data_IF_507201767401
#
_entry.id   IF_507201767401
#
_cell.length_a   1.000
_cell.length_b   1.000
_cell.length_c   1.000
_cell.angle_alpha   90.00
_cell.angle_beta   90.00
_cell.angle_gamma   90.00
#
_symmetry.space_group_name_H-M   'P 1'
#
loop_
_entity.id
_entity.type
_entity.pdbx_description
1 polymer ?
#
# COMPACT_ATOMS: atom_id res chain seq x y z
N UNK A 1 48.05 -59.42 22.50
CA UNK A 1 46.75 -58.92 23.14
C UNK A 1 45.98 -58.99 22.20
N UNK A 2 44.72 -60.14 21.98
CA UNK A 2 44.08 -60.16 22.68
C UNK A 2 43.01 -58.87 22.81
N UNK A 3 41.63 -58.94 22.24
CA UNK A 3 40.63 -58.01 22.44
C UNK A 3 39.89 -59.27 22.47
N UNK A 4 39.03 -59.32 23.70
CA UNK A 4 38.17 -60.46 24.31
C UNK A 4 36.80 -59.83 23.28
N UNK A 5 36.36 -60.89 22.98
CA UNK A 5 35.14 -60.57 22.66
C UNK A 5 33.88 -61.41 23.96
N UNK A 6 33.92 -59.97 24.65
CA UNK A 6 32.83 -60.01 25.06
C UNK A 6 31.16 -60.81 25.18
N UNK A 7 30.93 -61.61 24.82
CA UNK A 7 29.62 -62.05 24.57
C UNK A 7 28.93 -61.53 25.62
N UNK A 8 28.23 -60.59 25.52
CA UNK A 8 26.77 -59.97 26.12
C UNK A 8 25.96 -61.06 25.91
N UNK A 9 26.01 -62.07 26.79
CA UNK A 9 24.37 -62.72 26.87
C UNK A 9 23.22 -62.06 27.36
N UNK A 10 22.43 -61.79 26.57
CA UNK A 10 21.27 -61.14 26.96
C UNK A 10 20.63 -62.10 27.18
N UNK A 11 19.57 -61.95 28.10
CA UNK A 11 18.44 -62.97 28.57
C UNK A 11 17.65 -62.98 27.89
N UNK A 12 16.57 -63.96 27.07
CA UNK A 12 15.80 -64.37 26.25
C UNK A 12 14.83 -63.31 26.63
N UNK A 13 13.69 -62.51 25.70
CA UNK A 13 12.87 -61.76 25.37
C UNK A 13 11.76 -62.43 26.18
N UNK A 14 10.91 -61.50 27.78
CA UNK A 14 9.93 -62.29 28.10
C UNK A 14 8.66 -62.77 27.17
N UNK A 15 7.95 -63.27 27.15
CA UNK A 15 7.10 -64.06 26.51
C UNK A 15 5.70 -63.25 26.50
N UNK A 16 5.36 -62.76 25.18
CA UNK A 16 4.81 -61.89 24.78
C UNK A 16 3.36 -62.24 25.02
N UNK A 17 2.60 -61.29 26.14
CA UNK A 17 0.91 -61.97 26.70
C UNK A 17 0.41 -61.25 25.98
N UNK A 18 -0.18 -62.26 24.61
CA UNK A 18 -1.43 -61.76 23.96
C UNK A 18 -2.93 -61.66 24.90
N UNK A 19 -2.40 -60.57 25.69
CA UNK A 19 -4.14 -60.14 26.49
C UNK A 19 -3.77 -58.64 26.45
N UNK A 20 -4.61 -57.90 25.53
CA UNK A 20 -5.11 -57.13 25.70
C UNK A 20 -5.86 -55.99 23.55
N UNK A 21 -6.61 -56.08 23.73
CA UNK A 21 -6.87 -54.98 22.55
C UNK A 21 -6.43 -53.61 22.97
N UNK A 22 -5.66 -53.13 21.19
CA UNK A 22 -5.12 -52.12 21.17
C UNK A 22 -5.65 -51.22 21.83
N UNK A 23 -5.38 -50.36 22.61
CA UNK A 23 -5.95 -49.06 23.43
C UNK A 23 -6.43 -48.65 22.67
N UNK A 24 -7.95 -48.07 22.68
CA UNK A 24 -8.80 -47.07 21.82
C UNK A 24 -8.27 -45.84 21.60
N UNK A 25 -7.23 -45.85 20.38
CA UNK A 25 -6.59 -44.55 19.99
C UNK A 25 -7.60 -43.42 20.12
N UNK A 26 -7.26 -42.56 20.91
CA UNK A 26 -7.74 -41.60 20.83
C UNK A 26 -8.60 -40.36 19.90
N UNK A 27 -9.51 -40.55 19.44
CA UNK A 27 -10.31 -40.39 18.51
C UNK A 27 -9.56 -38.66 17.86
N UNK A 28 -8.96 -38.46 16.50
CA UNK A 28 -8.49 -37.37 16.56
C UNK A 28 -8.97 -36.13 16.32
N UNK A 29 -8.80 -35.60 17.73
CA UNK A 29 -9.41 -34.30 18.11
C UNK A 29 -9.42 -33.27 16.92
N UNK A 30 -10.59 -33.43 16.33
CA UNK A 30 -10.58 -32.26 15.08
C UNK A 30 -10.44 -30.70 15.67
N UNK A 31 -9.32 -30.72 16.03
CA UNK A 31 -8.47 -29.51 16.34
C UNK A 31 -8.24 -28.95 14.68
N UNK A 32 -8.25 -27.48 14.54
CA UNK A 32 -7.94 -26.74 13.70
C UNK A 32 -6.85 -26.92 13.22
N UNK A 33 -6.24 -27.51 11.65
CA UNK A 33 -4.95 -27.99 11.21
C UNK A 33 -4.01 -26.88 11.24
N UNK A 34 -2.63 -27.36 11.98
CA UNK A 34 -1.64 -26.40 12.29
C UNK A 34 -1.19 -26.48 11.24
N UNK A 35 -1.36 -25.22 10.27
CA UNK A 35 -0.48 -24.65 9.63
C UNK A 35 0.24 -23.88 9.24
N UNK A 36 1.20 -23.18 8.25
CA UNK A 36 2.43 -22.23 8.57
C UNK A 36 1.76 -20.98 9.07
N UNK A 37 0.43 -20.78 8.81
CA UNK A 37 -0.56 -19.55 8.47
C UNK A 37 -1.09 -19.37 10.06
N UNK A 38 -0.89 -20.51 10.54
CA UNK A 38 -1.78 -20.61 12.57
C UNK A 38 -0.51 -20.01 13.30
N UNK A 39 0.75 -19.81 12.74
CA UNK A 39 1.92 -19.27 13.81
C UNK A 39 1.85 -18.06 14.17
N UNK A 40 1.85 -17.38 15.18
CA UNK A 40 1.94 -16.14 15.15
C UNK A 40 3.05 -15.21 14.75
N UNK A 41 2.16 -13.87 14.68
CA UNK A 41 3.36 -12.80 13.48
C UNK A 41 4.74 -13.40 14.05
N UNK A 42 4.89 -12.91 15.65
CA UNK A 42 6.22 -12.54 15.87
C UNK A 42 7.17 -13.94 15.61
N UNK A 43 6.43 -15.25 15.45
CA UNK A 43 7.26 -16.47 15.58
C UNK A 43 7.80 -16.37 14.11
N UNK A 44 6.83 -15.85 13.03
CA UNK A 44 7.24 -15.71 11.27
C UNK A 44 8.53 -14.67 11.30
N UNK A 45 8.21 -13.88 11.67
CA UNK A 45 9.31 -12.50 11.89
C UNK A 45 10.73 -13.26 12.35
N UNK A 46 11.06 -13.96 13.19
CA UNK A 46 11.77 -14.86 13.97
C UNK A 46 12.34 -15.78 13.02
N UNK A 47 11.27 -16.22 12.53
CA UNK A 47 11.92 -17.33 10.76
C UNK A 47 12.18 -16.28 9.80
N UNK A 48 12.05 -15.74 9.52
CA UNK A 48 12.58 -14.79 8.41
C UNK A 48 13.99 -14.17 8.98
N UNK A 49 14.11 -13.64 9.88
CA UNK A 49 15.30 -13.14 10.72
C UNK A 49 16.46 -14.56 10.64
N UNK A 50 16.18 -15.35 10.91
CA UNK A 50 16.72 -16.44 11.20
C UNK A 50 17.56 -17.09 9.87
N UNK A 51 16.94 -16.65 8.65
CA UNK A 51 17.21 -16.47 7.29
C UNK A 51 18.72 -15.37 7.04
N UNK A 52 19.23 -14.52 7.80
CA UNK A 52 20.10 -13.79 8.04
C UNK A 52 21.18 -14.43 7.77
N UNK A 53 22.47 -14.02 8.02
CA UNK A 53 24.06 -14.63 8.09
C UNK A 53 23.73 -14.66 9.75
N UNK A 54 24.42 -15.44 10.39
CA UNK A 54 24.36 -15.51 12.00
C UNK A 54 25.97 -15.40 12.43
N UNK A 55 26.85 -16.27 11.68
CA UNK A 55 28.17 -16.68 11.93
C UNK A 55 28.89 -15.34 11.37
N UNK A 56 29.49 -15.03 13.15
CA UNK A 56 30.47 -13.86 12.64
C UNK A 56 32.05 -14.42 12.39
N UNK A 57 33.06 -14.09 11.60
CA UNK A 57 34.02 -14.34 11.53
C UNK A 57 34.73 -15.15 10.29
N UNK A 58 33.86 -14.94 8.87
CA UNK A 58 34.24 -15.68 8.16
C UNK A 58 33.60 -14.26 6.99
N UNK A 59 34.54 -13.23 7.06
CA UNK A 59 33.89 -11.94 6.57
C UNK A 59 33.73 -11.54 5.47
N UNK A 60 34.27 -12.26 4.66
CA UNK A 60 34.48 -12.44 2.95
C UNK A 60 32.96 -11.96 2.53
N UNK A 61 31.92 -11.23 2.29
CA UNK A 61 30.65 -11.40 1.61
C UNK A 61 29.46 -11.55 1.91
N UNK A 62 28.90 -11.10 3.83
CA UNK A 62 28.52 -11.01 4.49
C UNK A 62 27.54 -10.27 4.03
N UNK A 63 27.52 -9.00 3.84
CA UNK A 63 26.92 -7.94 2.94
C UNK A 63 26.67 -8.28 2.08
N UNK A 64 27.22 -9.34 0.88
CA UNK A 64 26.52 -9.52 -0.50
C UNK A 64 25.34 -10.67 -0.36
N UNK A 65 26.23 -11.72 1.01
CA UNK A 65 24.94 -12.90 1.15
C UNK A 65 23.50 -11.96 1.72
N UNK A 66 23.51 -11.21 2.81
CA UNK A 66 22.53 -10.49 3.02
C UNK A 66 22.06 -9.47 2.33
N UNK A 67 22.29 -8.85 1.03
CA UNK A 67 21.53 -8.44 -0.39
C UNK A 67 20.87 -9.52 -0.62
N UNK A 68 21.66 -10.81 -1.25
CA UNK A 68 20.90 -12.04 -1.62
C UNK A 68 20.30 -12.44 -1.07
N UNK A 69 20.03 -12.29 0.46
CA UNK A 69 18.67 -13.16 1.08
C UNK A 69 17.70 -12.31 0.96
N UNK A 70 17.74 -10.66 1.09
CA UNK A 70 16.86 -9.71 0.91
C UNK A 70 16.33 -9.91 -0.54
N UNK A 71 17.05 -10.47 -1.64
CA UNK A 71 16.27 -10.53 -3.40
C UNK A 71 15.24 -11.67 -2.72
N UNK A 72 16.16 -12.95 -2.62
CA UNK A 72 15.12 -13.93 -2.07
C UNK A 72 13.83 -13.97 -1.32
N UNK A 73 14.20 -12.95 -0.30
CA UNK A 73 12.50 -12.35 0.19
C UNK A 73 11.75 -11.85 -0.34
N UNK A 74 12.54 -11.09 -1.02
CA UNK A 74 11.64 -9.87 -2.79
C UNK A 74 11.22 -11.07 -3.49
N UNK A 75 11.69 -11.74 -3.80
CA UNK A 75 11.21 -12.53 -4.78
C UNK A 75 10.81 -13.96 -4.55
N UNK A 76 10.50 -14.37 -3.72
CA UNK A 76 10.67 -15.88 -3.14
C UNK A 76 9.87 -16.16 -1.94
N UNK A 77 10.40 -15.87 -0.91
CA UNK A 77 10.18 -16.31 0.11
C UNK A 77 7.92 -15.21 0.59
N UNK A 78 8.42 -14.54 0.35
CA UNK A 78 7.00 -13.33 0.06
C UNK A 78 6.02 -14.15 -0.59
N UNK A 79 6.14 -15.21 -1.49
CA UNK A 79 5.23 -15.51 -2.47
C UNK A 79 4.29 -16.68 -1.55
N UNK A 80 4.57 -16.98 -1.06
CA UNK A 80 4.59 -18.28 0.26
C UNK A 80 3.17 -18.59 0.62
N UNK A 81 2.58 -17.47 1.50
CA UNK A 81 1.38 -16.89 1.86
C UNK A 81 1.61 -15.92 2.21
N UNK A 82 0.25 -15.50 2.39
CA UNK A 82 0.01 -14.02 2.95
C UNK A 82 0.60 -13.79 4.14
N UNK A 83 0.98 -14.91 5.22
CA UNK A 83 1.66 -14.44 6.64
C UNK A 83 3.24 -13.84 5.91
N UNK A 84 3.81 -14.72 5.26
CA UNK A 84 4.97 -14.50 5.08
C UNK A 84 5.36 -13.50 4.11
N UNK A 85 4.19 -12.78 3.47
CA UNK A 85 4.24 -11.25 2.32
C UNK A 85 4.44 -10.46 3.54
N UNK A 86 3.47 -10.29 4.89
CA UNK A 86 3.63 -9.75 5.99
C UNK A 86 4.84 -9.79 6.17
N UNK A 87 5.39 -10.62 6.83
CA UNK A 87 6.67 -10.71 7.70
C UNK A 87 7.95 -10.22 6.92
N UNK A 88 8.23 -10.69 5.56
CA UNK A 88 8.92 -10.27 4.61
C UNK A 88 9.01 -8.75 4.77
N UNK A 89 7.77 -8.02 3.76
CA UNK A 89 7.54 -6.74 3.56
C UNK A 89 8.24 -6.07 5.09
N UNK A 90 7.72 -6.23 6.11
CA UNK A 90 8.29 -5.69 7.61
C UNK A 90 9.85 -5.67 7.48
N UNK A 91 10.29 -6.73 7.04
CA UNK A 91 12.12 -6.62 6.70
C UNK A 91 12.01 -5.51 6.08
N UNK A 92 11.58 -5.62 4.88
CA UNK A 92 12.23 -5.14 3.90
C UNK A 92 11.65 -3.95 4.04
N UNK A 93 10.81 -3.03 4.18
CA UNK A 93 10.15 -1.70 4.55
C UNK A 93 11.41 -1.46 5.43
N UNK A 94 11.33 -1.93 6.74
CA UNK A 94 12.48 -1.26 7.76
C UNK A 94 13.69 -1.63 7.49
N UNK A 95 14.23 -1.84 6.52
CA UNK A 95 15.71 -2.31 5.86
C UNK A 95 16.21 -0.88 5.13
N UNK A 96 15.17 -0.30 4.10
CA UNK A 96 14.79 0.42 2.90
C UNK A 96 14.05 1.15 3.15
N UNK A 97 13.47 1.93 4.18
CA UNK A 97 12.77 3.01 4.77
C UNK A 97 13.80 4.50 4.82
N UNK A 98 15.08 4.45 5.08
CA UNK A 98 16.20 5.28 5.64
C UNK A 98 16.58 5.18 4.12
N UNK A 99 16.85 4.72 2.97
CA UNK A 99 17.56 5.33 1.89
C UNK A 99 16.23 5.65 1.20
N UNK A 100 14.83 5.34 1.53
CA UNK A 100 13.67 5.64 0.56
C UNK A 100 13.30 7.45 1.14
N UNK A 101 13.79 7.64 1.98
CA UNK A 101 13.45 9.06 2.52
C UNK A 101 14.74 9.66 2.32
N UNK A 102 16.01 9.51 2.14
CA UNK A 102 16.68 10.44 1.57
C UNK A 102 16.47 10.40 0.33
N UNK A 103 15.84 9.96 -0.37
CA UNK A 103 15.95 10.04 -1.83
C UNK A 103 14.41 11.32 -2.06
N UNK A 104 13.54 11.30 -1.61
CA UNK A 104 13.04 11.90 -1.39
C UNK A 104 13.51 13.54 -1.69
N UNK A 105 12.54 14.28 -2.68
CA UNK A 105 13.49 15.80 -2.98
C UNK A 105 12.61 16.71 -1.99
N UNK A 106 13.14 17.70 -1.30
CA UNK A 106 12.53 18.79 -0.39
C UNK A 106 11.92 19.81 -2.07
N UNK A 107 10.42 20.16 -2.31
CA UNK A 107 9.87 20.37 -0.38
C UNK A 107 8.50 18.72 0.05
N UNK A 108 8.64 18.19 -0.85
CA UNK A 108 7.89 16.77 -0.61
C UNK A 108 8.13 16.16 0.75
N UNK A 109 6.96 15.27 1.29
CA UNK A 109 7.10 14.83 2.44
C UNK A 109 6.75 13.63 1.61
N UNK A 110 6.93 12.71 2.79
CA UNK A 110 6.33 11.00 2.94
C UNK A 110 6.36 10.57 4.02
N UNK A 111 5.35 9.75 4.44
CA UNK A 111 5.00 8.94 5.72
C UNK A 111 4.14 7.98 4.97
N UNK A 112 4.89 6.77 4.37
CA UNK A 112 4.32 5.75 4.12
C UNK A 112 3.95 4.59 5.01
N UNK A 113 3.53 5.09 6.44
CA UNK A 113 3.29 3.92 7.31
C UNK A 113 3.12 5.00 8.52
N UNK A 114 1.26 5.84 8.15
CA UNK A 114 0.99 6.94 9.12
C UNK A 114 0.65 5.74 10.28
N UNK A 115 1.49 6.08 11.41
CA UNK A 115 0.83 5.72 12.90
C UNK A 115 -0.41 5.67 12.90
N UNK A 116 -1.44 5.03 13.15
CA UNK A 116 -2.82 5.39 12.95
C UNK A 116 -3.59 6.30 13.88
N UNK A 117 -4.41 7.07 13.16
CA UNK A 117 -5.43 7.68 14.11
C UNK A 117 -5.50 7.28 15.03
N UNK A 118 -4.75 8.03 16.02
CA UNK A 118 -6.00 7.35 17.32
C UNK A 118 -6.83 7.72 17.47
N UNK A 119 -8.01 7.30 17.40
CA UNK A 119 -9.30 7.82 17.25
C UNK A 119 -9.30 7.94 18.76
N UNK A 120 -8.47 7.71 19.74
CA UNK A 120 -8.55 7.89 21.17
C UNK A 120 -8.33 9.77 21.38
N UNK A 121 -9.77 10.26 21.48
CA UNK A 121 -9.84 11.27 22.63
C UNK A 121 -11.29 11.64 21.67
N UNK A 122 -12.20 11.26 21.93
CA UNK A 122 -13.86 11.83 23.01
C UNK A 122 -13.89 11.59 24.07
N UNK A 123 -12.97 12.25 25.13
CA UNK A 123 -13.43 12.18 26.32
C UNK A 123 -14.84 11.75 26.98
N UNK A 124 -15.64 10.35 27.07
CA UNK A 124 -16.61 10.02 27.22
C UNK A 124 -16.63 9.91 29.01
N UNK A 125 -16.53 11.50 29.30
CA UNK A 125 -16.89 11.30 30.69
C UNK A 125 -17.79 10.04 31.48
N UNK A 126 -17.52 9.22 31.73
CA UNK A 126 -18.49 8.17 32.04
C UNK A 126 -17.28 6.86 33.23
N UNK A 127 -17.51 7.36 34.62
CA UNK A 127 -16.76 6.31 35.33
C UNK A 127 -17.62 4.73 35.87
N UNK A 128 -17.61 3.93 35.69
CA UNK A 128 -17.62 2.40 35.94
C UNK A 128 -16.71 1.28 35.45
N UNK A 129 -15.38 0.90 37.00
CA UNK A 129 -14.88 -0.79 36.68
C UNK A 129 -14.84 -1.29 35.68
N UNK A 130 -13.75 -1.96 35.82
CA UNK A 130 -12.79 -2.94 35.03
C UNK A 130 -13.22 -4.53 35.03
N UNK A 131 -14.43 -5.30 34.81
CA UNK A 131 -14.87 -6.37 34.97
C UNK A 131 -14.06 -7.34 33.02
N UNK A 132 -13.07 -8.40 34.15
CA UNK A 132 -12.65 -9.01 32.94
C UNK A 132 -13.18 -10.20 32.49
N UNK A 133 -13.79 -10.17 30.96
CA UNK A 133 -14.88 -11.31 30.45
C UNK A 133 -14.09 -11.26 29.00
N UNK A 134 -13.59 -12.10 28.49
CA UNK A 134 -13.41 -11.93 27.00
C UNK A 134 -14.43 -12.43 26.23
N UNK A 135 -15.52 -11.87 25.91
CA UNK A 135 -16.90 -11.89 25.15
C UNK A 135 -16.35 -11.79 23.30
N UNK A 136 -16.33 -12.59 22.92
CA UNK A 136 -16.59 -12.99 21.41
C UNK A 136 -16.95 -12.11 20.33
N UNK A 137 -17.77 -10.82 20.72
CA UNK A 137 -18.44 -10.46 19.66
C UNK A 137 -17.90 -9.58 18.66
N UNK A 138 -18.13 -9.46 17.19
CA UNK A 138 -17.99 -8.94 16.52
C UNK A 138 -16.73 -7.85 16.30
N UNK A 139 -15.74 -8.48 15.91
CA UNK A 139 -14.41 -7.80 15.63
C UNK A 139 -14.39 -8.18 14.04
N UNK A 140 -15.46 -6.95 13.15
CA UNK A 140 -15.31 -6.18 11.84
C UNK A 140 -13.93 -6.98 11.70
N UNK A 141 -14.23 -7.42 10.45
CA UNK A 141 -12.89 -7.83 9.89
C UNK A 141 -11.96 -6.87 9.65
N UNK A 142 -11.06 -6.51 10.50
CA UNK A 142 -9.91 -5.61 10.63
C UNK A 142 -9.39 -5.46 9.62
N UNK A 143 -9.68 -4.23 9.36
CA UNK A 143 -9.17 -3.19 7.88
C UNK A 143 -7.90 -4.37 7.85
N UNK A 144 -7.39 -5.17 6.96
CA UNK A 144 -6.69 -5.67 6.86
C UNK A 144 -5.02 -4.57 6.97
N UNK A 145 -4.77 -4.90 7.75
CA UNK A 145 -3.30 -4.05 7.60
C UNK A 145 -2.61 -3.29 6.91
N UNK A 146 -2.55 -4.46 5.56
CA UNK A 146 -2.08 -3.98 4.32
C UNK A 146 -2.89 -3.99 3.11
N UNK A 147 -4.23 -3.45 3.63
CA UNK A 147 -5.01 -3.67 2.20
C UNK A 147 -5.01 -1.47 2.36
N UNK A 148 -4.45 -1.30 1.21
CA UNK A 148 -4.53 -0.21 0.26
C UNK A 148 -5.13 0.79 0.30
N UNK A 149 -5.46 1.51 1.74
CA UNK A 149 -5.67 3.19 1.68
C UNK A 149 -4.62 4.29 1.17
N UNK A 150 -3.48 3.21 1.55
CA UNK A 150 -2.24 4.35 1.29
C UNK A 150 -1.44 3.97 0.39
N UNK A 151 -1.85 4.80 -0.68
CA UNK A 151 -1.22 5.04 -2.16
C UNK A 151 0.28 5.03 -1.93
N UNK A 152 1.07 5.60 -0.91
CA UNK A 152 2.13 5.82 -1.38
C UNK A 152 2.92 4.38 -0.36
N UNK A 153 2.90 3.74 0.14
CA UNK A 153 3.48 2.13 0.49
C UNK A 153 3.64 1.05 -0.62
N UNK A 154 2.64 1.11 -1.74
CA UNK A 154 3.19 0.16 -2.82
C UNK A 154 4.32 1.20 -3.52
N UNK A 155 4.53 2.55 -3.69
CA UNK A 155 6.06 2.89 -4.43
C UNK A 155 7.09 3.03 -3.36
N UNK A 156 7.08 2.51 -2.07
CA UNK A 156 7.66 2.23 -1.59
C UNK A 156 8.33 0.74 -1.69
N UNK A 157 6.84 -0.41 -1.95
CA UNK A 157 7.41 -1.30 -2.40
C UNK A 157 7.69 -1.44 -4.12
N UNK A 158 7.54 -0.57 -4.77
CA UNK A 158 8.19 -0.63 -5.99
C UNK A 158 10.42 -0.49 -5.94
N UNK A 159 9.87 0.70 -4.91
CA UNK A 159 11.68 1.05 -5.06
C UNK A 159 12.31 0.22 -3.99
N UNK A 160 11.97 -0.38 -3.04
CA UNK A 160 12.36 -1.96 -2.53
C UNK A 160 12.93 -3.13 -3.71
N UNK A 161 11.42 -2.91 -4.29
CA UNK A 161 12.12 -4.02 -5.80
C UNK A 161 13.05 -3.70 -6.67
N UNK A 162 13.42 -2.33 -6.87
CA UNK A 162 14.49 -1.91 -8.28
C UNK A 162 15.81 -2.07 -7.10
N UNK A 163 15.41 -1.52 -5.81
CA UNK A 163 16.89 -1.23 -4.65
C UNK A 163 17.62 -2.40 -4.53
N UNK A 164 16.73 -3.86 -4.07
CA UNK A 164 17.29 -4.81 -3.56
C UNK A 164 18.19 -5.53 -4.80
N UNK A 165 17.62 -5.45 -6.04
CA UNK A 165 17.99 -5.62 -7.20
C UNK A 165 19.29 -5.23 -7.78
N UNK A 166 19.33 -4.29 -7.63
CA UNK A 166 20.15 -2.84 -8.09
C UNK A 166 21.57 -3.61 -6.87
N UNK A 167 21.15 -3.63 -5.69
CA UNK A 167 22.22 -3.96 -4.97
C UNK A 167 23.08 -4.99 -4.97
N UNK A 168 21.77 -6.23 -5.28
CA UNK A 168 22.69 -7.81 -5.91
C UNK A 168 23.15 -7.69 -7.17
N UNK A 169 23.17 -6.73 -7.71
CA UNK A 169 23.83 -6.36 -9.41
C UNK A 169 25.18 -6.21 -9.07
N UNK A 170 25.27 -5.29 -8.31
CA UNK A 170 26.38 -4.35 -7.96
C UNK A 170 27.64 -5.23 -7.45
N UNK A 171 27.07 -5.84 -6.66
CA UNK A 171 27.90 -7.44 -6.03
C UNK A 171 28.42 -8.40 -7.00
N UNK A 172 27.13 -8.89 -7.73
CA UNK A 172 27.81 -9.83 -8.78
C UNK A 172 28.37 -9.25 -10.26
N UNK A 173 28.88 -7.95 -10.25
CA UNK A 173 29.21 -7.62 -11.73
C UNK A 173 29.84 -6.83 -11.08
N UNK A 174 31.43 -6.32 -11.38
CA UNK A 174 31.86 -5.34 -11.19
C UNK A 174 32.04 -4.16 -12.47
N UNK A 175 31.26 -4.34 -13.64
CA UNK A 175 30.74 -3.75 -14.73
C UNK A 175 29.47 -3.12 -14.78
N UNK A 176 28.75 -3.45 -13.61
CA UNK A 176 27.46 -3.05 -13.54
C UNK A 176 27.47 -1.18 -13.36
N UNK A 177 26.93 -0.40 -14.12
CA UNK A 177 27.37 1.07 -13.68
C UNK A 177 25.81 1.04 -13.52
N UNK A 178 25.53 1.70 -12.37
CA UNK A 178 24.59 2.17 -11.58
C UNK A 178 23.54 3.20 -12.65
N UNK A 179 22.25 3.40 -12.91
CA UNK A 179 21.81 3.84 -13.16
C UNK A 179 21.05 4.72 -12.53
N UNK A 180 21.45 5.99 -12.16
CA UNK A 180 21.16 6.94 -11.65
C UNK A 180 19.87 7.62 -11.70
N UNK A 181 19.17 7.35 -13.13
CA UNK A 181 17.59 7.62 -13.71
C UNK A 181 16.80 6.61 -13.27
N UNK A 182 17.25 5.45 -12.93
CA UNK A 182 15.99 4.45 -12.44
C UNK A 182 14.94 4.87 -11.62
N UNK A 183 15.26 5.62 -10.61
CA UNK A 183 14.19 5.60 -9.09
C UNK A 183 13.87 7.09 -9.83
N UNK A 184 13.64 7.69 -10.87
CA UNK A 184 13.95 9.33 -11.39
C UNK A 184 12.31 9.45 -11.39
N UNK A 185 11.28 8.29 -11.94
CA UNK A 185 10.23 8.26 -12.55
C UNK A 185 9.32 8.11 -11.06
N UNK A 186 10.07 7.47 -10.11
CA UNK A 186 9.51 7.08 -8.69
C UNK A 186 9.47 8.60 -7.32
N UNK A 187 10.84 9.23 -8.15
CA UNK A 187 10.43 9.99 -7.11
C UNK A 187 10.11 11.57 -7.77
N UNK A 188 9.92 11.87 -8.81
CA UNK A 188 9.71 13.16 -9.64
C UNK A 188 7.64 12.95 -9.84
N UNK A 189 7.29 11.61 -10.19
CA UNK A 189 6.03 11.72 -10.38
C UNK A 189 5.17 10.66 -9.34
N UNK A 190 5.92 9.25 -9.39
CA UNK A 190 4.94 8.51 -8.61
C UNK A 190 4.72 8.57 -7.12
N UNK A 191 5.78 8.80 -6.44
CA UNK A 191 5.37 9.12 -5.47
C UNK A 191 4.98 11.07 -4.76
N UNK A 192 5.64 11.65 -5.43
CA UNK A 192 4.57 13.24 -4.88
C UNK A 192 3.13 12.66 -5.36
N UNK A 193 2.80 12.05 -6.34
CA UNK A 193 1.03 12.10 -6.54
C UNK A 193 0.41 11.01 -5.47
N UNK A 194 1.06 9.82 -5.25
CA UNK A 194 0.77 8.91 -4.26
C UNK A 194 0.49 9.42 -3.15
N UNK A 195 1.38 10.65 -2.54
CA UNK A 195 1.82 11.06 -1.81
C UNK A 195 0.70 12.08 -0.91
N UNK A 196 0.08 12.90 -2.83
CA UNK A 196 -0.86 13.75 -2.80
C UNK A 196 -1.71 13.14 -2.11
N UNK A 197 -2.04 11.83 -3.18
CA UNK A 197 -3.84 11.16 -2.81
C UNK A 197 -4.05 10.53 -2.01
N UNK A 198 -2.92 9.95 -0.74
CA UNK A 198 -2.64 9.91 1.16
C UNK A 198 -3.08 11.18 1.50
N UNK A 199 -2.71 12.45 1.28
CA UNK A 199 -3.16 13.99 2.08
C UNK A 199 -4.24 14.25 1.74
N UNK A 200 -5.00 14.16 0.53
CA UNK A 200 -6.44 14.26 0.23
C UNK A 200 -7.15 13.32 1.05
N UNK A 201 -7.11 12.47 1.06
CA UNK A 201 -7.56 11.31 1.55
C UNK A 201 -8.24 11.94 3.28
N UNK A 202 -6.77 12.71 4.12
CA UNK A 202 -6.80 13.09 5.26
C UNK A 202 -7.45 14.23 5.16
N UNK A 203 -7.20 15.27 4.44
CA UNK A 203 -8.16 16.48 4.25
C UNK A 203 -9.69 16.27 4.09
N UNK A 204 -9.85 15.51 2.83
CA UNK A 204 -11.23 15.59 2.50
C UNK A 204 -12.01 14.17 3.54
N UNK A 205 -11.30 13.59 4.13
CA UNK A 205 -12.05 13.04 5.58
C UNK A 205 -12.72 13.74 6.66
N UNK A 206 -10.77 14.60 6.90
CA UNK A 206 -11.59 15.93 7.81
C UNK A 206 -12.84 16.92 7.45
N UNK A 207 -12.76 17.19 5.99
CA UNK A 207 -13.83 18.21 5.96
C UNK A 207 -14.99 17.58 5.93
N UNK A 208 -15.12 16.36 5.51
CA UNK A 208 -16.85 15.82 5.02
C UNK A 208 -16.43 15.55 4.20
N UNK A 209 -15.99 15.59 2.90
CA UNK A 209 -16.04 15.49 1.52
C UNK A 209 -15.56 14.14 0.87
N UNK A 210 -14.80 13.25 1.83
CA UNK A 210 -14.53 12.10 1.61
C UNK A 210 -14.86 10.83 2.66
N UNK A 211 -15.73 9.71 1.62
CA UNK A 211 -15.65 8.73 2.81
C UNK A 211 -14.21 7.49 2.30
N UNK A 212 -14.31 6.59 3.82
CA UNK A 212 -13.09 5.62 3.42
C UNK A 212 -14.04 4.04 3.35
N UNK A 213 -15.75 4.46 3.32
CA UNK A 213 -16.28 3.63 3.16
C UNK A 213 -16.10 2.54 1.99
N UNK A 214 -15.83 1.13 1.84
CA UNK A 214 -16.41 0.13 1.03
C UNK A 214 -18.31 0.51 1.14
N UNK A 215 -18.36 0.92 -0.10
CA UNK A 215 -19.74 1.43 -0.52
C UNK A 215 -20.22 -0.27 -0.48
N UNK A 216 -20.83 -0.23 1.02
CA UNK A 216 -21.38 -2.04 1.36
C UNK A 216 -22.85 -2.09 1.90
N UNK A 217 -23.75 -1.42 1.62
CA UNK A 217 -24.95 -1.58 2.61
C UNK A 217 -25.50 -1.15 2.96
N UNK A 218 -26.48 -0.38 2.55
CA UNK A 218 -27.42 1.02 3.33
C UNK A 218 -29.04 0.61 1.70
N UNK A 219 -28.96 -0.77 1.88
CA UNK A 219 -30.36 -0.91 0.88
C UNK A 219 -31.56 -1.28 1.90
N UNK A 220 -31.99 -0.08 2.86
CA UNK A 220 -33.04 -0.84 3.51
C UNK A 220 -34.19 -1.83 3.33
N UNK A 221 -34.24 -3.47 3.20
CA UNK A 221 -35.09 -3.85 2.64
C UNK A 221 -35.53 -4.65 3.84
N UNK A 222 -36.72 -4.10 4.16
CA UNK A 222 -37.32 -5.27 5.74
C UNK A 222 -37.83 -6.75 4.69
N UNK A 223 -37.26 -7.99 5.74
CA UNK A 223 -38.02 -8.84 5.74
C UNK A 223 -38.18 -10.02 4.30
N UNK A 224 -37.27 -11.23 4.86
CA UNK A 224 -37.83 -12.16 4.46
C UNK A 224 -36.71 -13.34 4.46
N UNK A 225 -37.09 -14.40 5.32
CA UNK A 225 -36.12 -15.66 5.37
C UNK A 225 -36.30 -16.19 4.38
N UNK A 226 -34.78 -16.72 3.68
CA UNK A 226 -34.69 -18.11 2.92
C UNK A 226 -33.53 -18.56 2.47
N UNK A 227 -33.39 -20.09 2.84
CA UNK A 227 -32.08 -20.61 3.15
C UNK A 227 -31.37 -21.50 1.22
N UNK A 228 -30.54 -21.26 0.30
CA UNK A 228 -30.52 -22.46 -0.36
C UNK A 228 -29.00 -22.45 -0.89
N UNK A 229 -28.19 -23.82 -0.01
CA UNK A 229 -27.12 -24.82 -0.58
C UNK A 229 -25.93 -23.65 -1.44
N UNK A 230 -24.93 -23.92 -0.62
CA UNK A 230 -23.53 -23.56 -1.63
C UNK A 230 -23.35 -24.63 -2.00
N UNK A 231 -22.72 -25.14 -3.66
CA UNK A 231 -22.20 -25.69 -4.45
C UNK A 231 -20.66 -24.94 -4.59
N UNK A 232 -19.76 -26.12 -4.18
CA UNK A 232 -18.21 -26.27 -4.63
C UNK A 232 -17.93 -26.10 -5.93
N UNK A 233 -17.29 -26.21 -6.99
CA UNK A 233 -16.04 -26.70 -7.55
C UNK A 233 -15.79 -25.23 -8.20
N UNK A 234 -14.10 -25.52 -8.44
CA UNK A 234 -13.47 -25.20 -9.33
C UNK A 234 -11.59 -25.82 -9.19
N UNK A 235 -11.34 -26.65 -9.23
CA UNK A 235 -9.77 -27.08 -9.49
C UNK A 235 -9.05 -26.51 -10.11
N UNK A 236 -8.02 -25.81 -9.73
CA UNK A 236 -6.83 -25.28 -10.35
C UNK A 236 -5.68 -26.75 -11.08
N UNK A 237 -5.93 -26.67 -12.46
CA UNK A 237 -5.58 -27.52 -13.30
C UNK A 237 -3.79 -27.49 -13.51
N UNK A 238 -2.43 -27.85 -13.00
CA UNK A 238 -1.40 -27.69 -12.84
C UNK A 238 -0.75 -28.29 -14.03
N UNK A 239 -0.51 -28.20 -15.40
CA UNK A 239 -0.05 -28.64 -16.41
C UNK A 239 1.14 -27.88 -16.43
N UNK A 240 2.12 -29.30 -17.23
CA UNK A 240 3.73 -29.02 -17.09
C UNK A 240 3.81 -28.31 -18.24
N UNK A 241 5.54 -27.70 -17.69
CA UNK A 241 6.40 -27.16 -19.10
C UNK A 241 6.76 -28.47 -19.91
N UNK A 242 6.91 -28.24 -21.08
CA UNK A 242 7.68 -29.18 -21.67
C UNK A 242 8.53 -28.21 -22.89
N UNK A 243 9.83 -28.45 -22.87
CA UNK A 243 10.85 -27.47 -23.64
C UNK A 243 10.63 -27.89 -24.83
N UNK A 244 11.07 -27.20 -26.06
CA UNK A 244 11.66 -27.16 -27.38
C UNK A 244 10.50 -26.49 -28.33
N UNK A 245 10.84 -25.18 -29.23
CA UNK A 245 11.91 -25.81 -30.46
C UNK A 245 12.07 -24.18 -31.07
N UNK A 246 12.99 -24.07 -31.63
CA UNK A 246 14.06 -23.04 -32.51
C UNK A 246 12.38 -22.72 -33.23
N UNK A 247 12.00 -21.28 -33.52
CA UNK A 247 11.77 -20.56 -34.53
C UNK A 247 12.72 -19.45 -35.05
N UNK A 248 12.77 -18.90 -36.24
CA UNK A 248 13.90 -18.33 -37.13
C UNK A 248 13.53 -16.52 -37.04
N UNK A 249 14.31 -16.10 -37.21
CA UNK A 249 14.46 -14.55 -37.06
C UNK A 249 14.33 -13.91 -38.36
N UNK A 250 13.10 -13.21 -38.19
CA UNK A 250 12.51 -12.31 -38.79
C UNK A 250 13.61 -11.20 -39.18
N UNK A 251 13.93 -10.61 -41.07
CA UNK A 251 14.95 -9.46 -40.90
C UNK A 251 14.72 -8.48 -40.32
N UNK A 252 15.56 -7.38 -40.03
CA UNK A 252 15.06 -5.95 -39.64
C UNK A 252 14.64 -4.95 -40.70
N UNK A 253 13.94 -3.92 -40.34
CA UNK A 253 13.58 -2.72 -41.53
C UNK A 253 14.53 -1.93 -41.23
N UNK A 254 15.32 -1.08 -42.07
CA UNK A 254 16.00 -0.22 -42.15
C UNK A 254 15.33 1.12 -41.88
N UNK A 255 15.76 1.86 -41.23
CA UNK A 255 15.93 3.16 -40.71
C UNK A 255 15.45 4.21 -41.41
N UNK A 256 14.54 5.47 -41.55
CA UNK A 256 14.43 6.38 -42.05
C UNK A 256 14.68 7.47 -41.38
N UNK A 257 15.65 8.07 -42.07
CA UNK A 257 16.32 9.62 -41.83
C UNK A 257 14.91 10.74 -41.53
N UNK A 258 14.90 11.24 -40.85
CA UNK A 258 13.81 12.07 -40.68
C UNK A 258 14.46 13.67 -40.32
N UNK A 259 14.66 14.23 -41.43
CA UNK A 259 14.89 15.90 -41.38
C UNK A 259 14.26 16.71 -40.37
N UNK A 260 14.82 17.34 -39.77
CA UNK A 260 14.97 18.54 -38.99
C UNK A 260 14.00 19.63 -39.69
N UNK A 261 12.79 19.60 -39.53
CA UNK A 261 11.95 20.98 -39.69
C UNK A 261 11.46 21.54 -38.70
N UNK A 262 11.60 22.98 -38.30
CA UNK A 262 11.15 23.77 -37.90
C UNK A 262 10.09 23.98 -37.20
N UNK A 263 9.81 24.68 -36.07
CA UNK A 263 8.68 25.37 -35.63
C UNK A 263 9.05 26.65 -34.23
N UNK A 264 9.39 27.27 -35.11
CA UNK A 264 9.65 28.90 -34.85
C UNK A 264 7.38 29.42 -34.32
N UNK A 265 7.77 29.60 -33.15
CA UNK A 265 6.21 30.24 -33.14
C UNK A 265 6.44 31.23 -31.43
N UNK A 266 6.14 32.35 -32.08
CA UNK A 266 5.81 34.04 -31.23
C UNK A 266 5.75 33.57 -29.70
N UNK A 267 6.74 34.53 -29.20
CA UNK A 267 6.82 35.40 -28.36
C UNK A 267 6.40 36.86 -28.21
N UNK A 268 4.86 36.90 -27.89
CA UNK A 268 4.36 37.70 -28.40
C UNK A 268 4.70 38.94 -26.91
N UNK A 269 5.06 39.87 -27.06
CA UNK A 269 5.46 41.40 -26.25
C UNK A 269 4.08 41.36 -25.82
N UNK A 270 3.77 41.19 -24.60
CA UNK A 270 2.57 42.67 -23.90
C UNK A 270 3.13 43.08 -22.52
N UNK A 271 3.63 44.53 -22.94
CA UNK A 271 3.32 45.58 -21.37
C UNK A 271 2.33 46.16 -21.64
N UNK A 272 1.62 46.36 -20.11
CA UNK A 272 1.53 47.63 -19.90
C UNK A 272 0.77 47.26 -18.41
N UNK A 273 2.06 47.99 -17.75
CA UNK A 273 1.15 49.54 -17.34
C UNK A 273 0.36 49.78 -16.28
N UNK A 274 1.16 50.08 -15.34
CA UNK A 274 0.22 50.99 -13.84
C UNK A 274 -0.72 51.04 -13.72
N UNK A 275 -1.49 50.96 -12.32
CA UNK A 275 -2.59 51.97 -11.68
C UNK A 275 -2.56 51.64 -10.36
N UNK A 276 -2.79 52.52 -9.67
CA UNK A 276 -2.91 53.18 -8.58
C UNK A 276 -4.34 54.05 -8.60
N UNK A 277 -5.02 53.72 -7.25
CA UNK A 277 -5.53 55.38 -7.04
C UNK A 277 -5.70 55.26 -5.55
N UNK A 278 -5.95 56.02 -5.29
CA UNK A 278 -6.31 56.75 -3.56
C UNK A 278 -7.45 56.80 -3.09
N UNK A 279 -7.01 56.60 -1.75
CA UNK A 279 -8.20 57.25 -0.54
C UNK A 279 -9.23 58.04 -1.08
N UNK A 280 -10.52 57.73 -0.58
CA UNK A 280 -11.68 58.95 0.06
C UNK A 280 -12.57 57.98 0.67
N UNK A 281 -12.84 59.40 1.88
CA UNK A 281 -13.61 59.00 2.89
C UNK A 281 -15.69 59.55 2.50
N UNK A 282 -15.96 58.62 3.95
CA UNK A 282 -17.32 59.64 4.14
C UNK A 282 -18.84 58.92 4.05
N UNK A 283 -19.62 58.43 5.14
CA UNK A 283 -20.64 58.50 5.80
C UNK A 283 -21.75 57.82 5.04
N UNK A 284 -22.90 57.13 5.47
CA UNK A 284 -23.68 57.53 6.06
C UNK A 284 -25.07 56.35 5.51
N UNK A 285 -25.46 55.72 6.48
CA UNK A 285 -26.61 54.61 6.83
C UNK A 285 -27.66 54.12 5.63
N UNK A 286 -27.61 52.79 5.61
CA UNK A 286 -28.39 51.89 5.26
C UNK A 286 -28.75 50.92 6.02
N UNK A 287 -29.72 50.32 5.81
CA UNK A 287 -30.57 49.77 6.76
C UNK A 287 -30.12 47.53 6.99
N UNK A 288 -29.91 47.63 8.24
CA UNK A 288 -29.76 45.87 8.75
C UNK A 288 -29.94 44.98 7.57
N UNK A 289 -29.66 44.37 6.99
CA UNK A 289 -29.66 43.00 6.29
C UNK A 289 -30.57 42.06 6.79
N UNK A 290 -31.66 41.61 6.46
CA UNK A 290 -31.91 40.47 6.86
C UNK A 290 -31.26 39.31 6.76
N UNK A 291 -30.31 38.33 7.32
CA UNK A 291 -29.40 37.02 7.24
C UNK A 291 -30.46 36.20 7.26
N UNK A 292 -31.31 35.89 5.69
CA UNK A 292 -31.34 34.68 5.46
C UNK A 292 -30.38 33.61 6.34
N UNK A 293 -30.89 32.67 7.21
CA UNK A 293 -29.90 31.35 7.39
C UNK A 293 -30.20 30.42 6.39
N UNK A 294 -29.68 30.65 5.56
CA UNK A 294 -30.05 29.51 4.80
C UNK A 294 -29.89 28.11 5.47
N UNK A 295 -30.68 27.10 5.67
CA UNK A 295 -29.95 25.49 6.01
C UNK A 295 -28.81 25.18 5.89
N UNK A 296 -27.95 23.95 6.38
CA UNK A 296 -26.96 23.73 5.53
C UNK A 296 -26.71 22.96 4.87
N UNK A 297 -26.41 23.07 3.70
CA UNK A 297 -26.61 21.83 2.48
C UNK A 297 -26.02 20.87 2.69
N UNK A 298 -26.74 19.07 2.82
CA UNK A 298 -25.76 17.89 3.05
C UNK A 298 -24.98 17.69 1.81
N UNK A 299 -23.88 17.95 2.13
CA UNK A 299 -22.45 17.21 1.44
C UNK A 299 -22.83 16.39 1.47
N UNK A 300 -23.00 15.77 0.04
CA UNK A 300 -22.65 13.77 -0.19
C UNK A 300 -21.20 13.76 0.00
N UNK A 301 -20.88 12.70 0.22
CA UNK A 301 -19.20 12.49 0.19
C UNK A 301 -18.70 11.89 -0.57
N UNK A 302 -17.59 11.57 -1.60
CA UNK A 302 -17.17 10.69 -2.34
C UNK A 302 -16.49 9.63 -1.67
N UNK A 303 -16.59 8.33 -2.15
CA UNK A 303 -15.64 7.24 -2.15
C UNK A 303 -14.35 7.36 -2.33
N UNK A 304 -13.53 7.18 -1.04
CA UNK A 304 -11.94 7.62 -1.52
C UNK A 304 -11.36 6.54 -2.64
N UNK A 305 -11.81 5.07 -3.25
CA UNK A 305 -11.08 4.33 -3.67
C UNK A 305 -11.90 5.00 -5.42
N UNK A 306 -12.61 5.68 -5.25
CA UNK A 306 -13.18 6.42 -6.69
C UNK A 306 -12.65 7.20 -7.53
N UNK A 307 -11.76 8.30 -6.47
CA UNK A 307 -10.94 9.05 -6.24
C UNK A 307 -9.53 8.79 -6.93
N UNK A 308 -9.00 9.39 -8.15
CA UNK A 308 -7.43 9.58 -8.12
C UNK A 308 -7.00 11.13 -8.79
N UNK A 309 -5.65 11.18 -8.29
CA UNK A 309 -5.15 12.64 -8.61
C UNK A 309 -4.51 12.01 -9.96
N UNK A 310 -4.57 13.46 -10.78
CA UNK A 310 -3.24 14.08 -11.70
C UNK A 310 -2.10 14.77 -11.23
N UNK A 311 -0.92 14.50 -11.73
CA UNK A 311 -0.16 15.45 -11.08
C UNK A 311 0.26 15.79 -12.24
N UNK A 312 0.75 16.93 -11.95
CA UNK A 312 1.93 17.86 -13.10
C UNK A 312 2.70 18.89 -12.44
N UNK A 313 3.59 19.18 -12.80
CA UNK A 313 4.56 20.44 -12.38
C UNK A 313 3.44 21.74 -12.07
N UNK A 314 2.87 21.82 -13.18
CA UNK A 314 1.86 23.16 -13.23
C UNK A 314 0.34 23.01 -12.99
N UNK A 315 -0.17 21.57 -12.31
CA UNK A 315 -1.27 21.59 -12.30
C UNK A 315 -1.57 20.15 -11.39
N UNK A 316 -2.83 20.43 -9.97
CA UNK A 316 -2.99 18.92 -9.52
C UNK A 316 -4.47 19.04 -9.69
N UNK A 317 -5.27 17.69 -10.12
CA UNK A 317 -6.66 17.59 -10.44
C UNK A 317 -7.22 16.49 -9.52
N UNK A 318 -8.41 16.32 -9.51
CA UNK A 318 -8.59 15.02 -8.54
C UNK A 318 -9.84 14.95 -10.19
N UNK A 319 -9.36 13.08 -10.38
CA UNK A 319 -10.31 12.82 -11.17
C UNK A 319 -11.14 11.29 -10.31
N UNK A 320 -12.56 11.66 -10.82
CA UNK A 320 -13.03 10.24 -10.69
C UNK A 320 -13.79 9.50 -11.37
N UNK A 321 -13.31 8.03 -10.80
CA UNK A 321 -13.56 6.82 -11.67
C UNK A 321 -15.31 6.68 -11.72
N UNK A 322 -15.69 7.30 -12.73
CA UNK A 322 -17.20 6.57 -12.70
C UNK A 322 -17.45 5.33 -13.61
N UNK A 323 -18.21 4.64 -13.12
CA UNK A 323 -18.32 3.32 -13.62
C UNK A 323 -18.70 2.90 -14.87
N UNK A 324 -18.05 1.78 -15.45
CA UNK A 324 -17.69 1.65 -17.11
C UNK A 324 -16.64 2.20 -17.22
N UNK A 325 -15.26 2.52 -16.43
CA UNK A 325 -14.11 2.90 -16.34
C UNK A 325 -13.76 3.85 -17.41
N UNK A 326 -14.63 4.94 -16.67
CA UNK A 326 -14.82 6.54 -17.61
C UNK A 326 -14.34 7.33 -16.07
N UNK A 327 -13.58 7.82 -16.78
CA UNK A 327 -12.90 8.36 -16.09
C UNK A 327 -13.14 10.35 -16.06
N UNK A 328 -13.31 11.30 -15.13
CA UNK A 328 -13.94 12.66 -15.36
C UNK A 328 -13.25 13.26 -14.32
N UNK A 329 -12.54 14.44 -14.83
CA UNK A 329 -11.22 15.64 -13.84
C UNK A 329 -12.68 16.14 -13.71
N UNK A 330 -13.20 16.41 -11.91
CA UNK A 330 -14.13 17.05 -11.34
C UNK A 330 -13.25 18.08 -10.96
N UNK A 331 -11.86 18.37 -10.37
CA UNK A 331 -11.39 19.54 -9.81
C UNK A 331 -10.29 19.47 -10.51
N UNK A 332 -9.78 20.69 -11.07
CA UNK A 332 -8.30 21.19 -11.25
C UNK A 332 -7.75 22.50 -11.12
N UNK A 333 -6.60 22.27 -10.45
CA UNK A 333 -6.10 23.85 -9.68
C UNK A 333 -4.82 24.06 -10.01
N UNK A 334 -4.37 25.02 -10.15
CA UNK A 334 -2.92 25.40 -10.32
C UNK A 334 -2.40 25.26 -9.44
N UNK A 335 -0.99 24.46 -9.80
CA UNK A 335 0.25 24.10 -8.77
C UNK A 335 1.72 25.21 -9.42
N UNK A 336 2.18 25.42 -7.98
CA UNK A 336 3.96 25.88 -8.41
C UNK A 336 4.51 24.89 -8.07
N UNK A 337 5.63 25.09 -9.04
CA UNK A 337 6.78 23.76 -9.23
C UNK A 337 7.11 23.58 -7.49
N UNK A 338 7.74 24.37 -6.77
CA UNK A 338 8.26 24.43 -5.30
C UNK A 338 6.77 24.43 -4.32
N UNK A 339 5.63 23.93 -4.43
CA UNK A 339 4.49 24.07 -3.72
C UNK A 339 4.86 22.82 -3.03
N UNK A 340 4.71 23.28 -1.66
CA UNK A 340 4.18 21.85 -0.43
C UNK A 340 3.26 21.21 -1.14
N UNK A 341 3.23 19.72 -0.74
CA UNK A 341 2.07 18.76 -1.28
C UNK A 341 0.93 18.90 -0.83
N UNK A 342 1.15 19.56 0.60
CA UNK A 342 0.51 19.83 1.51
C UNK A 342 -0.65 20.73 1.11
N UNK A 343 0.29 22.12 0.97
CA UNK A 343 -0.85 22.72 0.62
C UNK A 343 -1.22 22.80 -0.76
N UNK A 344 -0.99 22.17 -1.73
CA UNK A 344 -1.46 21.76 -2.87
C UNK A 344 -3.08 21.01 -2.63
N UNK A 345 -2.52 19.61 -1.56
CA UNK A 345 -3.73 19.04 -1.11
C UNK A 345 -5.19 19.47 -0.96
N UNK A 346 -4.83 20.60 0.51
CA UNK A 346 -5.72 21.91 0.91
C UNK A 346 -6.36 22.37 0.27
N UNK A 347 -5.80 23.15 -1.02
CA UNK A 347 -6.73 23.91 -1.97
C UNK A 347 -7.68 22.95 -2.74
N UNK A 348 -6.71 21.55 -3.18
CA UNK A 348 -7.42 20.69 -3.81
C UNK A 348 -8.66 20.21 -3.17
N UNK A 349 -8.70 19.89 -1.79
CA UNK A 349 -10.09 19.59 -0.70
C UNK A 349 -10.73 21.16 -1.05
N UNK A 350 -10.23 22.13 -1.10
CA UNK A 350 -11.46 23.24 -0.86
C UNK A 350 -12.33 23.30 -2.21
N UNK A 351 -11.47 22.91 -3.42
CA UNK A 351 -12.48 23.10 -4.38
C UNK A 351 -13.00 22.18 -4.51
N UNK A 352 -12.83 20.97 -4.42
CA UNK A 352 -13.61 20.12 -3.98
C UNK A 352 -15.02 20.10 -3.59
N UNK A 353 -14.97 20.62 -2.54
CA UNK A 353 -16.28 21.06 -1.00
C UNK A 353 -17.00 22.08 -2.26
N UNK A 354 -16.20 23.09 -2.80
CA UNK A 354 -17.33 23.97 -3.19
C UNK A 354 -18.19 23.17 -4.71
N UNK A 355 -17.08 22.36 -5.09
CA UNK A 355 -17.97 22.18 -6.50
C UNK A 355 -18.75 20.89 -6.09
N UNK A 356 -18.82 20.10 -4.79
CA UNK A 356 -20.07 19.54 -4.48
C UNK A 356 -21.45 20.13 -3.71
N UNK A 357 -21.20 21.22 -3.00
CA UNK A 357 -22.08 22.91 -3.04
C UNK A 357 -23.04 23.04 -3.84
N UNK A 358 -21.82 23.32 -5.70
CA UNK A 358 -22.63 23.75 -6.68
C UNK A 358 -23.06 22.65 -7.21
N UNK A 359 -23.12 21.61 -7.21
CA UNK A 359 -23.16 20.69 -7.83
C UNK A 359 -25.17 20.07 -7.14
N UNK A 360 -25.18 20.63 -5.87
CA UNK A 360 -26.50 20.32 -5.36
C UNK A 360 -27.27 21.39 -5.55
N UNK A 361 -26.72 22.46 -6.31
CA UNK A 361 -27.65 23.75 -6.86
C UNK A 361 -28.34 23.20 -7.85
N UNK A 362 -28.77 22.25 -8.97
CA UNK A 362 -28.77 21.98 -10.27
C UNK A 362 -29.76 20.53 -9.62
#
# INVERSE_FOLDING_TARGET
>A
MILDEKVLMYPPPPPYVTSAGPPPFPSPRSGPRQTLTSLPAHILLQIVYMSFPQTHGVDEGRVERQRKTLLWLANGLRLVNRAFYIACMHVLRSTYLPAYQSLIRPPYTSDPFPSSPSLSSVPSSSPSIPSYTPTPQDLSPLLSPLQTIQRETPILDRFILLKVREDVFVDESELHLEREDMFKDLFDLSQPKARLEDLVRVYGVREGVVTLGLSGGNGGGSGQSSPVQSKNSSAVNLASYTPSRHSPVPPSPSSPSVTSRASAFFSSLRSSSSKSPSSYSSSSSTPTPFVTTSAPQRITPLPFHTLSITFSPRSVGIVQNVGTGRKRTIVQVGRVREEKLEVAAKRVVKELRAWLEEGLAV
#
